data_IF_267981315919
#
_entry.id   IF_267981315919
#
_cell.length_a   1.000
_cell.length_b   1.000
_cell.length_c   1.000
_cell.angle_alpha   90.00
_cell.angle_beta   90.00
_cell.angle_gamma   90.00
#
_symmetry.space_group_name_H-M   'P 1'
#
loop_
_entity.id
_entity.type
_entity.pdbx_description
1 polymer ?
#
# COMPACT_ATOMS: atom_id res chain seq x y z
N UNK A 1 13.82 -14.00 52.11
CA UNK A 1 14.06 -13.71 50.73
C UNK A 1 13.43 -14.59 49.84
N UNK A 2 13.14 -14.23 49.03
CA UNK A 2 11.72 -15.10 47.84
C UNK A 2 12.76 -14.86 46.80
N UNK A 3 13.99 -15.90 46.66
CA UNK A 3 14.45 -16.10 45.45
C UNK A 3 13.83 -16.84 44.34
N UNK A 4 13.83 -16.36 43.49
CA UNK A 4 13.30 -17.20 42.06
C UNK A 4 11.89 -16.86 41.40
N UNK A 5 11.93 -16.06 40.36
CA UNK A 5 10.80 -16.10 39.54
C UNK A 5 11.63 -15.12 38.44
N UNK A 6 11.66 -16.16 37.06
CA UNK A 6 11.44 -16.17 35.61
C UNK A 6 13.00 -15.66 34.55
N UNK A 7 13.57 -16.42 33.72
CA UNK A 7 13.41 -17.43 33.07
C UNK A 7 12.99 -16.20 31.68
N UNK A 8 14.09 -15.76 30.74
CA UNK A 8 13.25 -15.73 29.45
C UNK A 8 13.67 -14.24 29.06
N UNK A 9 15.06 -13.72 29.57
CA UNK A 9 14.79 -12.59 28.55
C UNK A 9 16.13 -12.66 27.18
N UNK A 10 14.95 -13.32 26.09
CA UNK A 10 15.69 -13.11 24.91
C UNK A 10 14.46 -13.20 23.97
N UNK A 11 13.83 -12.14 24.17
CA UNK A 11 12.26 -11.98 23.03
C UNK A 11 13.40 -11.63 21.86
N UNK A 12 14.42 -12.30 21.27
CA UNK A 12 14.52 -11.62 19.99
C UNK A 12 13.49 -11.38 19.12
N UNK A 13 12.73 -10.37 19.42
CA UNK A 13 11.91 -9.55 18.07
C UNK A 13 12.52 -9.64 16.88
N UNK A 14 12.72 -10.54 15.29
CA UNK A 14 13.62 -10.68 14.59
C UNK A 14 12.20 -10.41 13.92
N UNK A 15 11.36 -9.04 13.59
CA UNK A 15 10.78 -8.68 12.66
C UNK A 15 11.59 -7.99 11.50
N UNK A 16 11.65 -8.79 10.74
CA UNK A 16 12.16 -8.65 9.80
C UNK A 16 11.41 -8.51 8.66
N UNK A 17 10.35 -8.08 8.79
CA UNK A 17 8.73 -8.01 7.89
C UNK A 17 8.40 -7.47 6.82
N UNK A 18 10.27 -6.60 6.01
CA UNK A 18 10.10 -5.83 4.76
C UNK A 18 9.75 -6.86 3.97
N UNK A 19 8.83 -7.60 3.55
CA UNK A 19 8.44 -8.27 2.64
C UNK A 19 7.57 -7.30 1.38
N UNK A 20 8.35 -6.93 0.44
CA UNK A 20 8.18 -6.33 -0.61
C UNK A 20 7.53 -5.91 -0.94
N UNK A 21 7.32 -4.05 -0.66
CA UNK A 21 7.27 -3.18 -1.25
C UNK A 21 7.83 -3.32 -2.29
N UNK A 22 7.96 -3.81 -3.68
CA UNK A 22 8.66 -4.28 -4.60
C UNK A 22 8.19 -2.71 -5.37
N UNK A 23 8.99 -2.60 -6.28
CA UNK A 23 9.49 -0.68 -7.44
C UNK A 23 7.87 -1.30 -8.15
N UNK A 24 7.78 0.39 -8.35
CA UNK A 24 6.62 0.69 -9.00
C UNK A 24 6.91 0.09 -10.83
N UNK A 25 6.25 -0.92 -10.94
CA UNK A 25 6.27 -1.64 -12.21
C UNK A 25 4.62 -1.45 -13.24
N UNK A 26 5.49 -0.75 -14.61
CA UNK A 26 4.54 -0.55 -15.17
C UNK A 26 3.23 -1.73 -15.83
N UNK A 27 3.55 -2.85 -15.04
CA UNK A 27 2.64 -3.83 -16.31
C UNK A 27 1.90 -4.16 -14.91
N UNK A 28 1.55 -3.64 -13.81
CA UNK A 28 0.61 -3.99 -12.48
C UNK A 28 -0.59 -4.01 -13.48
N UNK A 29 -1.55 -5.40 -13.38
CA UNK A 29 -3.02 -5.44 -12.62
C UNK A 29 -3.54 -4.49 -12.42
N UNK A 30 -4.58 -3.59 -12.57
CA UNK A 30 -5.21 -2.79 -11.90
C UNK A 30 -6.57 -2.81 -12.38
N UNK A 31 -7.15 -3.98 -11.84
CA UNK A 31 -8.86 -4.15 -12.07
C UNK A 31 -9.67 -3.70 -12.06
N UNK A 32 -8.85 -1.67 -11.30
CA UNK A 32 -10.28 -0.96 -11.02
C UNK A 32 -10.77 -0.09 -11.81
N UNK A 33 -12.43 -0.34 -11.90
CA UNK A 33 -12.65 0.70 -13.50
C UNK A 33 -13.81 1.38 -13.50
N UNK A 34 -13.84 1.44 -11.62
CA UNK A 34 -14.89 2.35 -10.95
C UNK A 34 -13.92 4.21 -11.66
N UNK A 35 -15.20 4.99 -11.84
CA UNK A 35 -15.31 6.71 -11.99
C UNK A 35 -14.40 7.50 -10.65
N UNK A 36 -14.52 6.85 -9.25
CA UNK A 36 -14.51 7.18 -7.84
C UNK A 36 -12.88 6.48 -7.39
N UNK A 37 -12.08 6.83 -6.65
CA UNK A 37 -11.45 6.09 -5.77
C UNK A 37 -12.00 4.82 -4.66
N UNK A 38 -11.58 4.30 -4.63
CA UNK A 38 -11.54 2.47 -3.38
C UNK A 38 -11.66 3.40 -2.00
N UNK A 39 -11.86 2.41 -1.34
CA UNK A 39 -11.77 2.64 0.25
C UNK A 39 -10.41 1.87 0.18
N UNK A 40 -9.49 1.71 1.78
CA UNK A 40 -8.55 1.09 1.12
C UNK A 40 -9.10 -0.74 2.04
N UNK A 41 -8.25 -1.26 1.42
CA UNK A 41 -8.59 -2.24 0.85
C UNK A 41 -7.71 -3.07 1.97
N UNK A 42 -6.97 -4.10 3.13
CA UNK A 42 -6.33 -4.88 3.90
C UNK A 42 -6.27 -6.53 3.04
N UNK A 43 -5.29 -6.74 2.85
CA UNK A 43 -5.16 -7.85 2.34
C UNK A 43 -3.61 -8.34 2.86
N UNK A 44 -3.77 -9.90 3.20
CA UNK A 44 -2.40 -10.61 3.41
C UNK A 44 -1.24 -9.54 3.97
N UNK A 45 -1.57 -8.77 5.02
CA UNK A 45 -0.45 -8.07 5.46
C UNK A 45 -0.14 -6.15 4.43
N UNK A 46 -0.44 -6.34 3.42
CA UNK A 46 -0.64 -5.32 2.84
C UNK A 46 -1.84 -4.46 2.70
N UNK A 47 -1.75 -3.30 3.08
CA UNK A 47 -2.73 -2.43 2.47
C UNK A 47 -3.05 -1.75 0.77
N UNK A 48 -4.33 -1.92 0.82
CA UNK A 48 -4.36 -1.56 -0.94
C UNK A 48 -5.62 -0.10 -0.74
N UNK A 49 -5.03 1.14 -2.06
CA UNK A 49 -5.83 2.04 -2.52
C UNK A 49 -6.00 1.70 -3.64
N UNK A 50 -7.20 2.16 -4.89
CA UNK A 50 -7.07 3.35 -6.08
C UNK A 50 -6.79 4.58 -5.99
N UNK A 51 -6.80 5.27 -6.31
CA UNK A 51 -6.84 6.72 -6.23
C UNK A 51 -7.10 6.97 -7.85
N UNK A 52 -8.38 7.54 -7.76
CA UNK A 52 -8.84 8.18 -8.86
C UNK A 52 -8.73 9.75 -9.13
N UNK A 53 -8.00 10.14 -10.41
CA UNK A 53 -7.47 11.67 -10.76
C UNK A 53 -7.62 12.03 -11.96
N UNK A 54 -8.09 13.32 -12.33
CA UNK A 54 -8.07 13.65 -13.50
C UNK A 54 -6.38 14.00 -14.04
N UNK A 55 -6.07 13.33 -15.27
CA UNK A 55 -4.41 13.30 -15.62
C UNK A 55 -3.78 12.48 -15.12
N UNK A 56 -2.22 12.75 -14.83
CA UNK A 56 -1.24 11.51 -14.52
C UNK A 56 -0.56 12.61 -13.19
N UNK A 57 -1.12 13.29 -12.50
CA UNK A 57 -0.90 13.24 -11.29
C UNK A 57 -0.73 12.11 -9.81
N UNK A 58 0.15 11.09 -9.91
CA UNK A 58 0.46 10.01 -9.03
C UNK A 58 1.91 10.91 -8.84
N UNK A 59 1.78 10.45 -7.23
CA UNK A 59 3.37 10.84 -6.61
C UNK A 59 3.64 9.32 -6.22
N UNK A 60 5.02 8.80 -6.92
CA UNK A 60 5.54 7.55 -6.21
C UNK A 60 5.12 7.26 -4.78
N UNK A 61 5.80 7.77 -4.20
CA UNK A 61 5.60 7.49 -2.06
C UNK A 61 4.38 9.25 -1.88
N UNK A 62 3.86 8.64 -1.09
CA UNK A 62 2.59 9.22 -0.46
C UNK A 62 2.63 9.21 0.74
N UNK A 63 2.91 10.00 2.25
CA UNK A 63 2.64 9.57 3.73
C UNK A 63 1.39 10.04 3.82
N UNK A 64 0.19 9.72 4.12
CA UNK A 64 -0.83 9.74 4.62
C UNK A 64 -1.66 8.57 6.08
N UNK A 65 -1.98 9.36 6.72
CA UNK A 65 -3.08 8.34 7.90
C UNK A 65 -2.15 7.65 8.60
N UNK A 66 -0.66 7.99 8.65
CA UNK A 66 0.29 6.66 9.29
C UNK A 66 0.97 5.44 8.42
N UNK A 67 0.75 5.75 6.95
CA UNK A 67 1.21 4.96 5.92
C UNK A 67 1.72 5.42 4.86
N UNK A 68 3.19 4.96 4.43
CA UNK A 68 3.96 4.93 3.54
C UNK A 68 3.35 4.34 2.29
N UNK A 69 2.17 4.97 1.33
CA UNK A 69 1.67 4.52 -0.07
C UNK A 69 2.72 4.26 -0.70
N UNK A 70 3.09 3.59 -1.46
CA UNK A 70 4.26 3.43 -3.06
C UNK A 70 2.52 3.27 -3.96
N UNK A 71 3.30 3.64 -4.84
CA UNK A 71 2.64 3.62 -6.28
C UNK A 71 3.34 2.47 -6.97
N UNK A 72 2.44 1.82 -7.47
CA UNK A 72 2.58 0.47 -8.20
C UNK A 72 2.47 0.25 -9.14
N UNK A 73 1.36 1.41 -10.26
CA UNK A 73 1.25 1.62 -11.38
C UNK A 73 0.14 2.58 -11.45
N UNK A 74 -0.39 2.92 -13.15
CA UNK A 74 -1.56 4.11 -13.05
C UNK A 74 -1.88 3.05 -14.60
N UNK A 75 -3.05 3.26 -14.73
CA UNK A 75 -3.81 2.91 -15.92
C UNK A 75 -4.87 4.19 -16.39
N UNK A 76 -4.82 4.35 -17.66
CA UNK A 76 -5.47 5.40 -18.08
C UNK A 76 -7.32 4.72 -18.01
N UNK A 77 -8.74 5.38 -17.56
CA UNK A 77 -9.78 5.01 -17.54
C UNK A 77 -10.27 5.04 -19.16
N UNK A 78 -10.86 5.03 -19.68
CA UNK A 78 -11.99 5.32 -20.91
C UNK A 78 -13.43 5.32 -21.13
N UNK A 79 -14.00 5.22 -19.92
CA UNK A 79 -15.15 4.95 -19.63
C UNK A 79 -15.76 5.95 -18.36
N UNK A 80 -15.11 6.83 -17.93
CA UNK A 80 -15.09 8.11 -16.95
C UNK A 80 -14.85 9.37 -17.32
N UNK A 81 -14.63 9.17 -18.52
CA UNK A 81 -14.75 11.01 -19.47
C UNK A 81 -13.35 10.76 -19.92
N UNK A 82 -12.87 12.01 -20.51
CA UNK A 82 -11.70 12.98 -21.27
C UNK A 82 -10.32 12.73 -20.20
N UNK A 83 -9.64 11.51 -19.64
CA UNK A 83 -8.53 11.42 -19.01
C UNK A 83 -8.23 11.34 -17.96
N UNK A 84 -9.20 10.89 -17.22
CA UNK A 84 -9.67 9.87 -15.82
C UNK A 84 -8.49 8.90 -15.93
N UNK A 85 -7.50 8.78 -14.80
CA UNK A 85 -6.31 8.14 -14.58
C UNK A 85 -6.60 7.55 -12.98
N UNK A 86 -6.40 5.90 -12.53
CA UNK A 86 -6.37 5.11 -11.85
C UNK A 86 -5.05 4.64 -11.24
N UNK A 87 -4.09 5.28 -10.55
CA UNK A 87 -3.00 5.26 -9.60
C UNK A 87 -3.57 3.80 -8.65
N UNK A 88 -2.95 2.73 -8.54
CA UNK A 88 -3.28 1.69 -7.18
C UNK A 88 -1.82 1.69 -6.62
N UNK A 89 -1.99 2.11 -5.05
CA UNK A 89 -1.28 2.32 -4.39
C UNK A 89 -1.31 1.03 -3.46
N UNK A 90 -0.24 0.65 -2.73
CA UNK A 90 0.44 -0.42 -1.77
C UNK A 90 0.89 0.57 -0.37
N UNK A 91 0.65 0.16 0.46
CA UNK A 91 1.24 0.08 2.44
C UNK A 91 1.69 -1.06 2.83
N UNK A 92 2.46 -1.04 3.72
CA UNK A 92 2.57 -2.01 4.88
C UNK A 92 2.77 -0.82 6.10
N UNK A 93 1.94 -1.62 7.23
CA UNK A 93 1.26 -0.85 8.19
C UNK A 93 3.05 -1.28 8.98
N UNK A 94 3.92 -0.41 8.88
CA UNK A 94 5.37 -0.09 10.03
C UNK A 94 4.98 -0.08 11.60
#
# INVERSE_FOLDING_TARGET
MLKKLFVGGALAAALTLTGGISTASANTDIPWNNCHSSAVEYNNGVYTKYLVKDGIVFLDVRKEDGFEWHLKGFKKLYNCGMSVYVGKYEAVKS
#
